data_IF_313932241032
#
_entry.id   IF_313932241032
#
_cell.length_a   1.000
_cell.length_b   1.000
_cell.length_c   1.000
_cell.angle_alpha   90.00
_cell.angle_beta   90.00
_cell.angle_gamma   90.00
#
_symmetry.space_group_name_H-M   'P 1'
#
loop_
_entity.id
_entity.type
_entity.pdbx_description
1 polymer ?
#
# COMPACT_ATOMS: atom_id res chain seq x y z
N UNK A 1 -4.35 18.06 -8.91
CA UNK A 1 -5.22 17.45 -9.49
C UNK A 1 -5.79 16.28 -8.28
N UNK A 2 -6.84 15.82 -7.86
CA UNK A 2 -7.55 15.02 -6.86
C UNK A 2 -7.04 13.66 -7.67
N UNK A 3 -6.67 12.95 -6.65
CA UNK A 3 -6.06 11.69 -6.88
C UNK A 3 -7.42 10.70 -7.08
N UNK A 4 -7.89 9.91 -8.03
CA UNK A 4 -9.21 9.47 -8.96
C UNK A 4 -9.28 8.45 -8.28
N UNK A 5 -7.99 7.63 -7.65
CA UNK A 5 -7.88 6.30 -6.69
C UNK A 5 -7.64 6.35 -5.20
N UNK A 6 -7.65 7.61 -4.77
CA UNK A 6 -7.91 7.66 -3.43
C UNK A 6 -9.43 8.21 -2.89
N UNK A 7 -10.05 8.88 -3.99
CA UNK A 7 -11.33 9.31 -4.57
C UNK A 7 -11.99 7.97 -4.28
N UNK A 8 -12.00 7.36 -4.93
CA UNK A 8 -12.30 5.84 -4.86
C UNK A 8 -12.28 5.00 -3.62
N UNK A 9 -11.09 5.17 -3.07
CA UNK A 9 -11.11 4.54 -1.86
C UNK A 9 -11.87 5.00 -0.56
N UNK A 10 -12.17 6.76 -1.23
CA UNK A 10 -12.94 7.17 0.10
C UNK A 10 -14.54 7.28 -0.07
N UNK A 11 -14.56 6.71 -1.32
CA UNK A 11 -16.21 6.18 -1.62
C UNK A 11 -16.59 5.13 -0.73
N UNK A 12 -15.99 3.71 -0.33
CA UNK A 12 -16.06 2.86 0.41
C UNK A 12 -16.68 3.24 1.72
N UNK A 13 -16.09 4.86 2.54
CA UNK A 13 -16.25 5.20 3.85
C UNK A 13 -17.86 5.58 3.91
N UNK A 14 -18.24 6.00 2.70
CA UNK A 14 -19.72 5.97 2.85
C UNK A 14 -20.59 5.71 2.98
N UNK A 15 -20.52 4.43 2.18
CA UNK A 15 -20.91 2.95 2.44
C UNK A 15 -21.14 1.96 3.79
N UNK A 16 -19.79 2.33 4.85
CA UNK A 16 -19.31 1.54 5.64
C UNK A 16 -18.61 2.26 6.71
N UNK A 17 -19.25 2.56 8.08
CA UNK A 17 -18.42 2.88 9.07
C UNK A 17 -17.53 1.89 9.75
N UNK A 18 -17.55 0.52 9.22
CA UNK A 18 -16.88 -0.54 9.57
C UNK A 18 -15.28 -0.63 9.14
N UNK A 19 -14.79 0.72 7.79
CA UNK A 19 -13.81 0.67 7.34
C UNK A 19 -13.11 2.02 7.43
N UNK A 20 -11.34 1.81 7.46
CA UNK A 20 -10.76 2.91 7.12
C UNK A 20 -10.12 2.97 5.60
N UNK A 21 -9.46 4.15 5.27
CA UNK A 21 -8.60 4.10 4.53
C UNK A 21 -7.16 3.80 4.67
N UNK A 22 -6.11 3.16 3.99
CA UNK A 22 -4.68 3.57 4.02
C UNK A 22 -4.09 3.78 3.14
N UNK A 23 -3.18 4.63 3.45
CA UNK A 23 -2.03 4.52 2.46
C UNK A 23 -0.65 3.62 2.37
N UNK A 24 -0.75 3.08 1.38
CA UNK A 24 0.98 1.92 1.58
C UNK A 24 1.65 2.55 0.45
N UNK A 25 2.85 3.17 1.49
CA UNK A 25 3.45 4.28 0.65
C UNK A 25 4.94 3.80 0.37
N UNK A 26 5.90 3.69 -0.98
CA UNK A 26 7.41 3.39 -0.92
C UNK A 26 7.73 4.23 0.11
N UNK A 27 8.45 4.12 0.83
CA UNK A 27 9.55 5.32 2.08
C UNK A 27 10.62 6.35 1.46
N UNK A 28 11.22 5.11 0.18
CA UNK A 28 12.33 5.83 -0.02
C UNK A 28 11.56 6.80 -1.01
N UNK A 29 10.48 6.46 -1.93
CA UNK A 29 10.39 7.44 -2.90
C UNK A 29 9.69 8.59 -2.01
N UNK A 30 9.15 8.47 -1.06
CA UNK A 30 8.58 9.18 -0.38
C UNK A 30 9.76 10.13 0.25
N UNK A 31 10.84 9.78 1.07
CA UNK A 31 11.75 10.43 0.85
C UNK A 31 12.63 11.33 0.01
N UNK A 32 12.37 10.66 -1.19
CA UNK A 32 13.48 11.39 -2.44
C UNK A 32 12.53 12.46 -2.80
N UNK A 33 11.05 12.86 -2.48
CA UNK A 33 9.90 13.56 -3.02
C UNK A 33 9.99 14.36 -2.00
N UNK A 34 10.15 14.37 -0.84
CA UNK A 34 10.15 15.11 0.54
C UNK A 34 11.55 16.08 1.18
N UNK A 35 12.28 15.53 0.68
CA UNK A 35 13.54 15.47 1.51
C UNK A 35 13.43 15.04 3.61
N UNK A 36 11.87 13.97 3.58
CA UNK A 36 12.17 13.74 4.82
C UNK A 36 11.46 12.16 5.11
N UNK A 37 12.13 11.39 5.91
CA UNK A 37 11.60 10.35 6.45
C UNK A 37 10.19 10.76 7.06
N UNK A 38 9.61 9.24 6.44
CA UNK A 38 8.03 8.52 7.61
C UNK A 38 8.91 8.69 8.59
N UNK A 39 8.51 8.99 10.16
CA UNK A 39 8.16 8.72 11.13
C UNK A 39 7.33 7.59 12.06
N UNK A 40 7.14 6.50 12.98
CA UNK A 40 6.61 5.95 13.45
C UNK A 40 6.04 6.74 13.82
N UNK A 41 4.30 6.61 13.98
CA UNK A 41 3.45 7.58 14.65
C UNK A 41 2.42 6.30 15.07
N UNK A 42 2.22 6.01 16.66
CA UNK A 42 1.42 5.12 16.77
C UNK A 42 -0.01 4.59 16.55
N UNK A 43 -0.19 3.39 16.34
CA UNK A 43 -1.58 3.35 15.76
C UNK A 43 -2.21 4.06 14.03
N UNK A 44 -1.06 4.97 13.73
CA UNK A 44 -1.64 6.43 12.22
C UNK A 44 -0.39 5.39 11.15
N UNK A 45 0.89 5.41 11.33
CA UNK A 45 1.91 5.38 10.68
C UNK A 45 2.95 4.65 10.99
N UNK A 46 2.94 3.09 10.28
CA UNK A 46 3.96 2.10 10.85
C UNK A 46 4.91 1.58 9.45
N UNK A 47 5.99 1.32 9.47
CA UNK A 47 6.97 0.37 8.70
C UNK A 47 6.64 -0.86 8.61
N UNK A 48 6.25 -1.47 7.52
CA UNK A 48 6.56 -2.97 7.51
C UNK A 48 7.93 -3.26 7.76
N UNK A 49 9.06 -3.14 8.09
CA UNK A 49 10.08 -3.10 8.18
C UNK A 49 9.95 -2.50 9.44
N UNK A 50 9.89 -3.35 10.39
CA UNK A 50 9.53 -3.18 12.08
C UNK A 50 10.20 -4.03 12.77
N UNK A 51 10.92 -5.26 12.18
CA UNK A 51 11.60 -6.41 12.72
C UNK A 51 12.86 -6.17 12.72
N UNK A 52 13.87 -6.72 13.48
CA UNK A 52 14.85 -6.66 13.12
C UNK A 52 15.60 -7.58 12.20
N UNK A 53 16.79 -7.62 11.54
CA UNK A 53 17.54 -6.71 11.17
C UNK A 53 17.12 -5.64 9.98
N UNK A 54 15.80 -5.75 9.92
CA UNK A 54 15.17 -5.02 8.42
C UNK A 54 14.75 -3.20 9.23
N UNK A 55 14.50 -3.45 10.52
CA UNK A 55 14.15 -1.90 10.91
C UNK A 55 15.17 -1.31 11.32
N UNK A 56 16.70 -1.36 10.84
CA UNK A 56 17.64 -0.10 10.30
C UNK A 56 17.82 0.17 8.82
N UNK A 57 17.01 -0.30 7.86
CA UNK A 57 16.79 0.26 6.94
C UNK A 57 14.80 0.55 6.77
N UNK A 58 14.20 0.44 7.62
CA UNK A 58 12.68 0.80 7.55
C UNK A 58 12.33 2.38 7.13
N UNK A 59 12.95 3.44 7.20
CA UNK A 59 12.59 4.70 6.73
C UNK A 59 12.37 4.72 4.64
N UNK A 60 13.38 3.45 4.38
CA UNK A 60 12.88 3.39 3.07
C UNK A 60 12.24 2.16 2.52
N UNK A 61 11.95 1.36 3.65
CA UNK A 61 10.98 0.20 3.50
C UNK A 61 9.45 1.40 2.69
N UNK A 62 8.64 -0.34 2.63
CA UNK A 62 7.17 -0.07 2.34
C UNK A 62 6.71 0.58 4.24
N UNK A 63 5.19 1.73 3.67
CA UNK A 63 4.71 2.04 5.03
C UNK A 63 3.29 1.98 5.12
N UNK A 64 2.26 1.75 5.98
CA UNK A 64 1.32 2.09 6.28
C UNK A 64 0.75 3.04 6.71
N UNK A 65 0.03 4.11 6.18
CA UNK A 65 -0.71 5.29 7.16
C UNK A 65 -1.94 4.88 6.81
N UNK A 66 -2.16 5.49 8.34
CA UNK A 66 -4.21 4.94 8.47
C UNK A 66 -4.68 6.26 8.13
N UNK A 67 -5.33 6.77 6.42
CA UNK A 67 -5.61 8.45 6.74
C UNK A 67 -6.83 8.79 7.00
N UNK A 68 -7.35 8.13 7.94
CA UNK A 68 -8.23 8.80 8.51
C UNK A 68 -7.85 9.55 9.82
N UNK A 69 -6.45 9.01 10.26
CA UNK A 69 -6.13 9.50 11.25
C UNK A 69 -4.81 11.12 11.07
N UNK A 70 -4.17 10.53 9.77
CA UNK A 70 -3.49 11.24 9.09
C UNK A 70 -3.42 12.42 7.37
N UNK A 71 -4.77 12.94 7.78
CA UNK A 71 -5.39 13.28 6.89
C UNK A 71 -4.97 14.88 6.16
N UNK A 72 -3.77 14.92 7.21
CA UNK A 72 -2.91 16.27 6.89
C UNK A 72 -1.41 15.87 5.48
N UNK A 73 -1.29 14.59 5.77
CA UNK A 73 -0.57 13.63 4.92
C UNK A 73 -1.53 14.16 3.48
N UNK A 74 -2.56 13.72 2.99
CA UNK A 74 -3.35 13.39 2.08
C UNK A 74 -2.92 14.31 0.78
N UNK A 75 -1.98 15.65 1.14
CA UNK A 75 -2.60 16.23 0.02
C UNK A 75 -0.68 15.82 -0.37
N UNK A 76 0.06 15.60 0.17
CA UNK A 76 1.80 15.38 0.02
C UNK A 76 1.59 13.85 -0.88
N UNK A 77 0.93 12.93 -0.52
CA UNK A 77 0.56 11.23 -0.52
C UNK A 77 0.20 11.52 -2.07
N UNK A 78 -0.91 12.66 -2.36
CA UNK A 78 -1.40 12.86 -3.87
C UNK A 78 -0.73 13.12 -4.86
N UNK A 79 0.15 14.07 -4.16
CA UNK A 79 1.53 14.69 -5.22
C UNK A 79 1.97 13.61 -5.27
N UNK A 80 2.66 13.21 -4.16
CA UNK A 80 3.41 11.88 -4.33
C UNK A 80 3.06 10.82 -5.40
N UNK A 81 2.09 10.55 -5.68
CA UNK A 81 1.26 9.34 -6.31
C UNK A 81 1.21 9.79 -7.59
N UNK A 82 1.52 11.10 -8.06
CA UNK A 82 1.03 11.94 -9.47
C UNK A 82 2.81 11.99 -9.71
N UNK A 83 3.62 12.28 -9.06
CA UNK A 83 4.99 12.28 -9.39
C UNK A 83 5.90 11.32 -9.58
N UNK A 84 5.58 10.14 -8.75
CA UNK A 84 6.43 8.51 -8.48
C UNK A 84 4.64 7.84 -8.24
N UNK A 85 5.76 6.21 -9.04
CA UNK A 85 5.21 5.23 -8.15
C UNK A 85 5.26 4.81 -7.01
N UNK A 86 4.89 5.75 -5.59
CA UNK A 86 5.31 5.48 -4.84
C UNK A 86 3.72 5.45 -3.72
N UNK A 87 2.76 5.11 -3.99
CA UNK A 87 1.56 5.31 -3.30
C UNK A 87 0.56 4.66 -3.68
N UNK A 88 -0.35 3.91 -2.80
CA UNK A 88 -1.62 2.69 -3.60
C UNK A 88 -2.35 2.98 -2.19
N UNK A 89 -3.46 2.54 -2.30
CA UNK A 89 -4.72 2.92 -1.19
C UNK A 89 -5.39 1.59 -1.22
N UNK A 90 -5.51 1.15 0.72
CA UNK A 90 -6.18 0.09 0.82
C UNK A 90 -7.39 0.50 1.52
N UNK A 91 -8.44 0.04 1.65
CA UNK A 91 -9.67 0.03 2.17
C UNK A 91 -9.69 -1.59 3.13
N UNK A 92 -9.86 -1.35 4.09
CA UNK A 92 -9.94 -2.25 5.02
C UNK A 92 -10.42 -2.05 6.42
N UNK A 93 -11.35 -3.02 7.20
CA UNK A 93 -11.89 -2.98 8.57
C UNK A 93 -10.74 -3.71 9.57
N UNK A 94 -9.62 -3.87 9.47
CA UNK A 94 -8.54 -4.38 10.09
C UNK A 94 -8.11 -3.42 10.67
N UNK A 95 -7.69 -3.55 12.33
CA UNK A 95 -6.61 -2.80 13.02
C UNK A 95 -5.18 -2.43 11.96
N UNK A 96 -4.57 -1.27 12.11
CA UNK A 96 -3.30 -1.32 11.68
C UNK A 96 -1.95 -2.30 12.04
N UNK A 97 -2.14 -2.77 12.86
CA UNK A 97 -1.34 -4.27 13.48
C UNK A 97 -1.41 -5.41 12.95
N UNK A 98 -2.77 -5.30 12.12
CA UNK A 98 -3.34 -6.78 11.74
C UNK A 98 -2.96 -6.48 10.29
N UNK A 99 -3.38 -5.53 9.57
CA UNK A 99 -3.18 -5.20 8.26
C UNK A 99 -1.26 -4.75 7.85
N UNK A 100 -0.71 -4.18 8.85
CA UNK A 100 0.84 -4.98 8.62
C UNK A 100 1.06 -6.31 9.11
N UNK A 101 1.11 -6.51 9.96
CA UNK A 101 1.23 -8.31 10.01
C UNK A 101 1.17 -8.83 8.92
N UNK A 102 -0.06 -8.73 8.57
CA UNK A 102 -0.87 -9.55 6.59
C UNK A 102 0.18 -9.30 5.48
N UNK A 103 0.14 -8.24 5.30
CA UNK A 103 1.45 -7.44 4.10
C UNK A 103 2.58 -8.11 4.28
N UNK A 104 3.40 -8.28 5.53
CA UNK A 104 4.82 -8.84 5.92
C UNK A 104 4.75 -10.10 5.43
N UNK A 105 3.95 -10.97 5.57
CA UNK A 105 3.81 -11.95 5.37
C UNK A 105 4.26 -12.35 3.71
N UNK A 106 3.81 -11.56 2.70
CA UNK A 106 3.68 -11.24 1.39
C UNK A 106 4.97 -10.16 0.79
N UNK A 107 5.90 -9.99 1.65
CA UNK A 107 7.12 -9.43 1.37
C UNK A 107 8.54 -10.26 1.01
N UNK A 108 8.13 -11.63 1.15
CA UNK A 108 9.26 -11.90 0.37
C UNK A 108 8.78 -13.47 -0.37
N UNK A 109 9.42 -13.47 -1.42
CA UNK A 109 8.89 -14.44 -2.20
C UNK A 109 10.24 -15.24 -2.39
N UNK A 110 9.95 -16.64 -2.72
CA UNK A 110 11.38 -17.44 -2.89
C UNK A 110 11.48 -17.94 -4.32
N UNK A 111 12.75 -17.59 -4.74
CA UNK A 111 12.77 -17.77 -6.13
C UNK A 111 13.55 -19.35 -6.49
N UNK A 112 13.80 -19.92 -7.27
CA UNK A 112 13.80 -21.31 -7.64
C UNK A 112 14.95 -22.17 -7.51
N UNK A 113 15.96 -21.20 -7.34
CA UNK A 113 17.22 -21.82 -6.84
C UNK A 113 17.28 -21.19 -5.28
N UNK A 114 16.27 -21.01 -4.47
CA UNK A 114 16.12 -21.26 -3.22
C UNK A 114 16.24 -19.89 -2.79
N UNK A 115 16.60 -19.21 -2.70
CA UNK A 115 17.12 -17.37 -2.60
C UNK A 115 15.95 -16.72 -2.42
N UNK A 116 15.57 -16.08 -1.67
CA UNK A 116 14.52 -15.26 -1.08
C UNK A 116 14.73 -13.57 -1.86
N UNK A 117 13.30 -13.09 -2.10
CA UNK A 117 13.47 -12.04 -3.13
C UNK A 117 12.86 -10.97 -2.31
N UNK A 118 12.62 -9.63 -2.44
CA UNK A 118 11.95 -8.56 -1.41
C UNK A 118 10.42 -8.37 -2.61
N UNK A 119 9.52 -8.82 -2.87
CA UNK A 119 8.54 -8.91 -3.35
C UNK A 119 8.43 -6.94 -2.95
N UNK A 120 8.22 -5.79 -3.67
CA UNK A 120 7.82 -4.50 -3.91
C UNK A 120 6.29 -4.31 -4.27
N UNK A 121 5.58 -5.01 -3.66
CA UNK A 121 3.83 -4.91 -3.75
C UNK A 121 3.53 -3.44 -3.56
N UNK A 122 4.48 -2.25 -2.88
CA UNK A 122 3.98 -1.06 -2.41
C UNK A 122 4.40 -0.30 -3.56
N UNK A 123 5.01 -0.91 -4.87
CA UNK A 123 5.26 0.02 -5.95
C UNK A 123 3.67 -0.37 -7.08
N UNK A 124 2.98 0.23 -7.26
CA UNK A 124 1.79 0.81 -8.25
C UNK A 124 2.31 -0.36 -9.67
N UNK A 125 2.89 -0.64 -9.98
CA UNK A 125 2.88 -1.27 -11.32
C UNK A 125 3.68 -2.45 -11.61
N UNK A 126 4.36 -3.02 -9.96
CA UNK A 126 4.50 -4.35 -9.39
C UNK A 126 2.74 -5.00 -9.13
N UNK A 127 2.19 -4.67 -8.52
CA UNK A 127 0.77 -4.78 -8.40
C UNK A 127 0.18 -5.53 -9.52
N UNK A 128 -0.20 -4.60 -10.99
CA UNK A 128 -0.46 -4.80 -12.56
C UNK A 128 0.21 -6.20 -12.57
N UNK A 129 1.59 -5.98 -12.73
CA UNK A 129 2.42 -7.37 -13.01
C UNK A 129 1.54 -8.72 -11.99
N UNK A 130 1.58 -8.57 -10.85
CA UNK A 130 1.03 -9.27 -9.74
C UNK A 130 -0.53 -9.73 -9.92
N UNK A 131 -1.51 -9.05 -10.34
CA UNK A 131 -2.30 -9.41 -10.52
C UNK A 131 -2.65 -10.61 -11.82
N UNK A 132 -1.79 -10.59 -12.88
CA UNK A 132 -1.83 -11.61 -13.60
C UNK A 132 -0.95 -12.37 -13.47
N UNK A 133 -0.34 -12.57 -11.95
CA UNK A 133 0.82 -13.82 -11.95
C UNK A 133 0.13 -14.75 -10.73
N UNK A 134 -0.58 -14.19 -10.10
CA UNK A 134 -0.87 -15.01 -8.77
C UNK A 134 -2.28 -15.55 -9.03
N UNK A 135 -2.07 -16.96 -8.54
CA UNK A 135 -3.42 -17.85 -9.23
C UNK A 135 -4.48 -17.21 -7.97
N UNK A 136 -5.76 -18.20 -8.19
CA UNK A 136 -6.93 -17.45 -7.73
C UNK A 136 -7.06 -17.61 -6.09
N UNK A 137 -6.18 -18.21 -5.54
CA UNK A 137 -6.13 -18.47 -4.33
C UNK A 137 -5.10 -17.71 -3.94
N UNK A 138 -3.97 -18.02 -3.95
CA UNK A 138 -2.57 -16.84 -3.67
C UNK A 138 -3.11 -15.93 -3.63
N UNK A 139 -3.83 -14.88 -4.91
CA UNK A 139 -4.72 -14.02 -4.13
C UNK A 139 -5.69 -13.16 -3.49
N UNK A 140 -6.58 -14.23 -3.23
CA UNK A 140 -7.66 -14.56 -2.62
C UNK A 140 -7.02 -14.17 -0.92
N UNK A 141 -5.94 -14.99 -0.52
CA UNK A 141 -5.22 -15.21 0.58
C UNK A 141 -4.34 -13.80 0.34
N UNK A 142 -3.47 -12.90 -0.28
CA UNK A 142 -2.77 -11.61 -0.38
C UNK A 142 -4.19 -10.45 -0.32
N UNK A 143 -4.91 -10.27 -0.65
CA UNK A 143 -6.16 -9.53 -0.64
C UNK A 143 -7.11 -9.81 0.40
N UNK A 144 -7.12 -11.23 1.67
CA UNK A 144 -8.00 -11.21 2.69
C UNK A 144 -8.36 -10.23 3.40
N UNK A 145 -7.72 -9.46 3.91
CA UNK A 145 -8.24 -8.49 4.59
C UNK A 145 -8.63 -7.14 3.88
N UNK A 146 -8.54 -7.48 2.61
CA UNK A 146 -8.53 -5.80 1.67
C UNK A 146 -9.90 -6.24 1.34
N UNK A 147 -11.48 -4.78 1.37
CA UNK A 147 -12.61 -4.45 0.99
C UNK A 147 -12.01 -3.65 -0.68
N UNK A 148 -10.86 -3.37 -0.98
CA UNK A 148 -10.58 -2.87 -1.96
C UNK A 148 -9.23 -2.27 -1.80
N UNK A 149 -8.51 -2.24 -3.08
CA UNK A 149 -6.84 -2.04 -2.80
C UNK A 149 -6.19 -1.32 -4.55
N UNK A 150 -6.60 0.05 -4.26
CA UNK A 150 -6.38 1.20 -5.27
C UNK A 150 -4.63 1.72 -5.90
N UNK A 151 -4.69 1.69 -6.79
CA UNK A 151 -3.37 2.65 -7.12
C UNK A 151 -3.31 2.99 -8.59
N UNK A 152 -3.00 3.81 -8.98
CA UNK A 152 -2.57 4.43 -10.39
C UNK A 152 -1.67 3.90 -11.05
N UNK A 153 -1.97 3.70 -12.12
CA UNK A 153 -0.82 3.38 -12.96
C UNK A 153 -0.98 3.68 -14.76
N UNK A 154 -0.42 4.27 -15.05
CA UNK A 154 -0.62 5.23 -16.41
C UNK A 154 -1.73 6.36 -16.30
N UNK A 155 -2.00 6.59 -15.44
CA UNK A 155 -3.00 7.70 -15.38
C UNK A 155 -4.19 6.71 -15.00
N UNK A 156 -4.62 5.68 -15.15
CA UNK A 156 -5.60 4.67 -14.83
C UNK A 156 -5.41 4.44 -13.51
N UNK A 157 -6.91 3.74 -12.86
CA UNK A 157 -7.08 3.39 -11.42
C UNK A 157 -7.05 2.21 -11.82
N UNK A 158 -6.00 1.35 -10.96
CA UNK A 158 -6.01 -0.25 -11.20
C UNK A 158 -6.87 -0.81 -9.69
N UNK A 159 -7.66 -1.32 -9.71
CA UNK A 159 -7.88 -1.97 -8.31
C UNK A 159 -7.07 -3.72 -8.52
N UNK A 160 -6.36 -3.89 -7.45
CA UNK A 160 -5.55 -5.10 -7.28
C UNK A 160 -6.71 -6.23 -6.26
N UNK A 161 -7.59 -5.96 -5.82
CA UNK A 161 -8.34 -6.83 -5.24
C UNK A 161 -9.88 -7.30 -6.72
N UNK A 162 -10.00 -6.71 -7.55
CA UNK A 162 -10.75 -7.03 -8.51
C UNK A 162 -9.92 -7.28 -9.90
N UNK A 163 -8.59 -7.40 -9.51
CA UNK A 163 -7.75 -7.49 -10.69
C UNK A 163 -8.54 -7.26 -12.30
N UNK A 164 -8.59 -5.48 -12.28
CA UNK A 164 -8.64 -4.80 -13.37
C UNK A 164 -8.46 -3.41 -13.29
N UNK A 165 -8.43 -2.65 -14.47
CA UNK A 165 -8.64 -0.88 -14.18
C UNK A 165 -10.27 -0.58 -14.22
N UNK A 166 -10.42 0.19 -13.38
CA UNK A 166 -11.83 0.96 -12.98
C UNK A 166 -11.32 2.16 -13.62
N UNK A 167 -12.78 2.67 -14.31
CA UNK A 167 -13.46 3.80 -14.74
C UNK A 167 -14.45 4.66 -14.01
#
# INVERSE_FOLDING_TARGET
MSSASFSFAAQHLIHSSDVSVFALVDGLQYERFTDDELKIIPDVASPLFNTWPDSRIAFAGPWLIRMNEAMEMRKQLEALEIALPGVSWIVSGSTPGELVAHLQQYMNAELPDGRAALLRFQDPRVQVRLGTMLNSQQHREMTDLMCEWLATVDGKVWSFKQREFVC
#
